data_IF_225330954387
#
_entry.id   IF_225330954387
#
_cell.length_a   1.000
_cell.length_b   1.000
_cell.length_c   1.000
_cell.angle_alpha   90.00
_cell.angle_beta   90.00
_cell.angle_gamma   90.00
#
_symmetry.space_group_name_H-M   'P 1'
#
loop_
_entity.id
_entity.type
_entity.pdbx_description
1 polymer ?
#
# COMPACT_ATOMS: atom_id res chain seq x y z
N UNK A 1 23.39 -6.32 -0.89
CA UNK A 1 22.53 -5.20 -0.66
C UNK A 1 21.12 -6.55 -0.68
N UNK A 2 20.13 -6.60 0.10
CA UNK A 2 19.00 -7.54 0.11
C UNK A 2 18.39 -7.05 -0.58
N UNK A 3 17.08 -7.37 -1.43
CA UNK A 3 16.31 -6.80 -2.20
C UNK A 3 14.92 -7.31 -1.32
N UNK A 4 14.03 -6.50 -0.80
CA UNK A 4 12.72 -6.94 -0.63
C UNK A 4 11.82 -5.69 -1.44
N UNK A 5 10.46 -6.92 -1.71
CA UNK A 5 9.57 -6.39 -2.59
C UNK A 5 8.35 -6.29 -1.95
N UNK A 6 7.51 -5.20 -1.84
CA UNK A 6 6.33 -5.40 -1.54
C UNK A 6 5.31 -4.49 -2.45
N UNK A 7 3.67 -4.74 -2.60
CA UNK A 7 2.81 -4.28 -3.53
C UNK A 7 1.65 -4.36 -2.71
N UNK A 8 1.01 -3.55 -3.15
CA UNK A 8 -0.67 -2.96 -2.30
C UNK A 8 -0.94 -1.74 -2.45
N UNK A 9 -1.86 -1.34 -1.74
CA UNK A 9 -2.33 -0.07 -1.99
C UNK A 9 -2.16 0.78 -0.86
N UNK A 10 -1.59 2.05 -1.03
CA UNK A 10 -1.66 3.27 0.41
C UNK A 10 -2.65 3.94 -0.25
N UNK A 11 -3.07 4.67 1.14
CA UNK A 11 -4.25 5.87 1.06
C UNK A 11 -3.97 6.86 1.25
N UNK A 12 -4.04 8.22 1.31
CA UNK A 12 -4.21 9.61 2.75
C UNK A 12 -5.20 9.05 3.44
N UNK A 13 -4.89 8.94 4.45
CA UNK A 13 -5.65 8.83 5.68
C UNK A 13 -5.97 10.06 6.56
N UNK A 14 -7.28 10.71 6.70
CA UNK A 14 -7.82 11.68 7.13
C UNK A 14 -7.92 11.50 8.74
N UNK A 15 -6.91 11.33 9.14
CA UNK A 15 -7.15 11.47 11.06
C UNK A 15 -7.86 12.13 11.97
N UNK A 16 -9.41 12.16 12.17
CA UNK A 16 -9.74 12.85 13.29
C UNK A 16 -9.32 13.94 14.47
N UNK A 17 -9.04 15.38 14.50
CA UNK A 17 -8.39 16.21 15.42
C UNK A 17 -9.36 16.23 16.69
N UNK A 18 -10.38 15.05 16.58
CA UNK A 18 -11.66 15.15 17.77
C UNK A 18 -12.27 14.20 18.08
N UNK A 19 -13.15 13.36 19.14
CA UNK A 19 -13.61 12.30 19.22
C UNK A 19 -15.00 12.46 18.67
N UNK A 20 -15.80 11.07 18.39
CA UNK A 20 -16.88 11.53 17.31
C UNK A 20 -16.92 10.80 15.99
N UNK A 21 -17.83 10.53 15.51
CA UNK A 21 -18.70 10.46 14.21
C UNK A 21 -17.96 11.27 13.20
N UNK A 22 -17.59 10.97 11.86
CA UNK A 22 -17.53 11.65 10.89
C UNK A 22 -18.06 12.86 10.68
N UNK A 23 -17.67 14.02 10.66
CA UNK A 23 -18.04 15.34 10.38
C UNK A 23 -17.28 16.49 9.37
N UNK A 24 -18.08 16.22 8.53
CA UNK A 24 -17.68 17.30 7.37
C UNK A 24 -17.07 18.82 8.03
N UNK A 25 -17.65 19.13 8.88
CA UNK A 25 -17.49 20.43 9.65
C UNK A 25 -16.21 20.72 10.12
N UNK A 26 -15.91 19.63 10.81
CA UNK A 26 -14.61 19.49 11.53
C UNK A 26 -13.11 19.06 11.10
N UNK A 27 -12.20 19.47 11.59
CA UNK A 27 -10.91 18.95 11.42
C UNK A 27 -10.14 17.64 11.16
N UNK A 28 -9.33 17.29 10.04
CA UNK A 28 -8.70 16.32 9.96
C UNK A 28 -6.86 16.61 9.58
N UNK A 29 -6.45 16.16 10.19
CA UNK A 29 -5.14 15.94 9.35
C UNK A 29 -4.70 14.85 8.27
N UNK A 30 -3.77 14.92 7.25
CA UNK A 30 -3.55 13.77 6.30
C UNK A 30 -2.10 13.50 6.74
N UNK A 31 -2.36 12.13 6.78
CA UNK A 31 -1.39 10.89 6.81
C UNK A 31 -0.85 9.95 5.64
N UNK A 32 -0.17 8.85 5.23
CA UNK A 32 -0.52 8.21 4.34
C UNK A 32 -0.38 6.87 5.14
N UNK A 33 -1.20 6.00 4.55
CA UNK A 33 -1.64 4.82 5.15
C UNK A 33 -1.92 3.79 4.13
N UNK A 34 -0.77 2.61 4.16
CA UNK A 34 -1.10 1.38 3.50
C UNK A 34 -0.20 0.29 3.91
N UNK A 35 -0.58 -0.91 4.17
CA UNK A 35 -0.04 -2.12 5.27
C UNK A 35 0.97 -2.53 4.72
N UNK A 36 1.10 -2.94 3.32
CA UNK A 36 2.41 -3.15 2.63
C UNK A 36 3.20 -1.96 2.77
N UNK A 37 3.07 -1.07 2.17
CA UNK A 37 4.44 -0.03 2.63
C UNK A 37 4.46 0.63 3.73
N UNK A 38 3.58 0.38 4.70
CA UNK A 38 4.00 0.87 6.18
C UNK A 38 5.31 -0.12 6.16
N UNK A 39 5.04 -1.59 6.35
CA UNK A 39 5.98 -2.82 6.60
C UNK A 39 7.44 -2.21 5.40
N UNK A 40 7.37 -1.71 4.67
CA UNK A 40 8.54 -1.33 4.13
C UNK A 40 8.96 -0.23 4.23
N UNK A 41 8.66 1.04 4.80
CA UNK A 41 8.87 2.16 5.45
C UNK A 41 9.91 1.77 7.09
N UNK A 42 9.44 0.64 7.59
CA UNK A 42 9.70 0.46 8.87
C UNK A 42 11.05 -0.73 8.67
N UNK A 43 10.82 -1.89 7.37
CA UNK A 43 12.02 -2.43 7.37
C UNK A 43 13.19 -1.36 6.74
N UNK A 44 12.78 -0.17 6.28
CA UNK A 44 14.08 0.70 5.60
C UNK A 44 15.01 1.08 6.79
N UNK A 45 14.31 1.66 7.50
CA UNK A 45 14.58 2.33 9.26
C UNK A 45 15.38 1.12 9.72
N UNK A 46 15.04 -0.08 9.55
CA UNK A 46 15.66 -1.16 10.61
C UNK A 46 16.83 -1.72 9.67
N UNK A 47 16.70 -1.73 8.71
CA UNK A 47 17.65 -2.29 7.81
C UNK A 47 18.85 -1.10 7.62
N UNK A 48 18.66 -0.01 7.43
CA UNK A 48 19.88 1.34 7.30
C UNK A 48 19.62 0.81 5.13
N UNK A 49 21.19 1.28 5.04
CA UNK A 49 21.91 0.70 3.75
C UNK A 49 21.72 -0.42 3.70
N UNK A 50 21.39 -1.72 4.33
CA UNK A 50 22.19 -3.28 3.95
C UNK A 50 21.01 -3.53 2.86
N UNK A 51 19.84 -3.41 2.77
CA UNK A 51 18.11 -3.47 2.06
C UNK A 51 18.33 -2.55 1.03
N UNK A 52 17.24 -2.79 -0.11
CA UNK A 52 16.75 -2.12 -0.83
C UNK A 52 15.73 -2.73 -0.73
N UNK A 53 14.33 -1.90 -0.73
CA UNK A 53 13.23 -1.95 -0.23
C UNK A 53 12.51 -1.32 -1.01
N UNK A 54 11.42 -2.40 -2.27
CA UNK A 54 10.92 -1.43 -3.24
C UNK A 54 8.94 -1.87 -2.50
N UNK A 55 8.14 -0.91 -2.99
CA UNK A 55 6.87 -0.52 -2.90
C UNK A 55 6.34 -0.27 -4.40
N UNK A 56 5.86 -1.97 -4.50
CA UNK A 56 4.84 -1.33 -5.84
C UNK A 56 3.52 -1.20 -6.05
N UNK A 57 2.89 -0.43 -6.80
CA UNK A 57 1.63 0.07 -6.69
C UNK A 57 1.04 1.25 -7.70
N UNK A 58 0.11 1.84 -7.84
CA UNK A 58 -0.41 2.67 -8.52
C UNK A 58 -0.90 3.73 -7.77
N UNK A 59 -1.26 4.90 -8.40
CA UNK A 59 -1.53 5.82 -7.79
C UNK A 59 -2.65 7.17 -8.87
N UNK A 60 -3.63 7.68 -8.23
CA UNK A 60 -4.08 8.75 -9.16
C UNK A 60 -3.32 9.91 -9.58
N UNK A 61 -3.81 10.85 -10.75
CA UNK A 61 -3.18 11.82 -10.62
C UNK A 61 -4.08 12.93 -9.89
N UNK A 62 -4.15 12.50 -8.68
CA UNK A 62 -4.69 13.88 -7.75
C UNK A 62 -3.55 13.86 -6.66
N UNK A 63 -3.99 15.01 -5.34
CA UNK A 63 -3.06 15.42 -4.34
C UNK A 63 -2.62 14.19 -3.85
N UNK A 64 -3.51 13.49 -3.79
CA UNK A 64 -3.56 12.32 -2.57
C UNK A 64 -2.73 11.05 -3.41
N UNK A 65 -2.27 10.71 -4.23
CA UNK A 65 -1.63 10.27 -5.25
C UNK A 65 -0.10 11.20 -5.45
N UNK A 66 0.07 12.33 -5.28
CA UNK A 66 1.13 12.99 -4.77
C UNK A 66 1.85 13.48 -3.70
N UNK A 67 1.23 13.45 -2.73
CA UNK A 67 0.77 13.47 -1.31
C UNK A 67 1.81 11.87 -1.06
N UNK A 68 1.64 10.95 -1.77
CA UNK A 68 2.10 9.86 -1.17
C UNK A 68 3.26 8.86 -1.44
N UNK A 69 3.64 9.62 -3.04
CA UNK A 69 4.65 9.99 -3.79
C UNK A 69 5.78 10.31 -3.31
N UNK A 70 5.66 11.31 -2.78
CA UNK A 70 6.67 12.51 -2.00
C UNK A 70 7.27 11.91 -1.10
N UNK A 71 6.01 11.20 0.39
CA UNK A 71 6.55 11.15 1.35
C UNK A 71 7.07 9.71 1.40
N UNK A 72 6.40 8.69 0.66
CA UNK A 72 7.37 7.21 0.39
C UNK A 72 8.79 7.51 -0.17
N UNK A 73 8.94 8.31 -1.30
CA UNK A 73 10.29 8.24 -1.68
C UNK A 73 11.25 8.61 -1.11
N UNK A 74 10.72 9.38 -0.08
CA UNK A 74 11.95 9.91 1.07
C UNK A 74 12.53 8.56 1.68
N UNK A 75 11.76 7.29 1.49
CA UNK A 75 12.45 6.30 2.55
C UNK A 75 12.45 5.14 1.71
N UNK A 76 11.95 4.66 0.92
CA UNK A 76 12.30 3.13 -0.04
C UNK A 76 12.41 3.86 -1.57
N UNK A 77 12.19 2.94 -2.54
CA UNK A 77 12.03 3.04 -3.74
C UNK A 77 10.33 2.74 -4.32
N UNK A 78 10.47 3.59 -4.97
CA UNK A 78 8.82 3.45 -5.57
C UNK A 78 8.80 3.31 -7.15
N UNK A 79 7.48 2.49 -7.17
CA UNK A 79 7.21 1.94 -8.55
C UNK A 79 5.40 2.27 -8.79
N UNK A 80 5.16 3.40 -8.52
CA UNK A 80 3.93 3.64 -8.46
C UNK A 80 3.64 4.63 -9.87
N UNK A 81 3.39 4.52 -10.80
CA UNK A 81 2.77 4.99 -11.86
C UNK A 81 1.82 6.09 -11.61
N UNK A 82 1.85 7.40 -12.05
CA UNK A 82 0.37 7.98 -11.81
C UNK A 82 -0.33 8.12 -13.29
N UNK A 83 -1.74 7.98 -12.96
CA UNK A 83 -2.57 7.20 -13.52
C UNK A 83 -3.67 8.35 -14.29
N UNK A 84 -3.79 8.44 -15.42
CA UNK A 84 -5.00 9.91 -15.78
C UNK A 84 -6.08 8.97 -15.53
N UNK A 85 -7.25 9.99 -15.06
CA UNK A 85 -8.26 8.85 -15.26
C UNK A 85 -9.02 8.29 -14.07
N UNK A 86 -7.77 8.08 -12.74
CA UNK A 86 -7.89 7.18 -12.09
C UNK A 86 -7.97 7.65 -10.58
N UNK A 87 -8.48 7.41 -9.62
CA UNK A 87 -8.24 8.09 -8.14
C UNK A 87 -7.43 7.75 -7.35
N UNK A 88 -7.08 7.76 -6.53
CA UNK A 88 -6.31 7.51 -5.30
C UNK A 88 -7.03 7.29 -3.93
N UNK A 89 -7.12 6.11 -3.40
CA UNK A 89 -7.62 5.36 -2.23
C UNK A 89 -7.66 6.44 -1.57
N UNK A 90 -9.17 6.94 -0.51
CA UNK A 90 -9.29 7.60 0.26
C UNK A 90 -9.48 6.84 1.89
N UNK A 91 -9.26 7.73 3.41
CA UNK A 91 -9.78 7.18 3.91
C UNK A 91 -10.08 7.91 5.42
N UNK A 92 -11.37 8.06 6.12
CA UNK A 92 -11.16 9.01 7.49
C UNK A 92 -10.90 7.70 8.82
N UNK A 93 -10.26 8.27 9.65
CA UNK A 93 -10.04 7.70 10.93
C UNK A 93 -10.68 8.42 11.73
N UNK A 94 -11.98 7.87 12.65
CA UNK A 94 -12.75 8.78 13.21
C UNK A 94 -12.22 7.88 15.09
N UNK A 95 -12.02 8.35 15.58
CA UNK A 95 -12.18 8.14 17.63
C UNK A 95 -13.15 8.08 18.16
N UNK A 96 -13.22 7.44 19.11
CA UNK A 96 -14.75 7.61 19.97
C UNK A 96 -14.17 7.21 21.44
N UNK A 97 -14.85 7.99 22.47
CA UNK A 97 -14.84 8.20 23.76
C UNK A 97 -14.48 6.78 24.32
N UNK A 98 -15.16 5.86 23.55
CA UNK A 98 -15.12 4.01 24.72
C UNK A 98 -14.07 3.73 23.50
N UNK A 99 -13.11 4.23 23.06
CA UNK A 99 -11.70 3.73 22.84
C UNK A 99 -11.78 3.11 21.43
N UNK A 100 -12.97 3.02 20.71
CA UNK A 100 -13.00 2.54 19.22
C UNK A 100 -12.73 3.18 18.19
N UNK A 101 -12.31 2.97 17.21
CA UNK A 101 -11.51 3.29 15.65
C UNK A 101 -12.63 3.27 14.59
N UNK A 102 -13.34 4.22 14.27
CA UNK A 102 -14.08 3.41 12.67
C UNK A 102 -13.20 4.18 11.82
N UNK A 103 -12.97 3.38 10.96
CA UNK A 103 -12.38 3.80 9.49
C UNK A 103 -13.18 3.43 8.12
N UNK A 104 -13.67 4.83 7.69
CA UNK A 104 -14.55 4.50 6.30
C UNK A 104 -13.77 4.94 5.21
N UNK A 105 -13.74 4.20 4.04
CA UNK A 105 -12.82 4.01 3.39
C UNK A 105 -13.69 4.53 2.07
N UNK A 106 -12.40 5.07 0.96
CA UNK A 106 -13.05 5.76 -0.14
C UNK A 106 -12.20 5.20 -1.22
N UNK A 107 -12.47 3.85 -1.29
CA UNK A 107 -10.87 2.96 -2.46
C UNK A 107 -12.03 2.38 -3.23
N UNK A 108 -12.87 2.20 -3.86
CA UNK A 108 -13.81 1.21 -4.49
C UNK A 108 -13.08 1.42 -5.95
N UNK A 109 -12.56 0.98 -6.98
CA UNK A 109 -11.96 1.18 -8.26
C UNK A 109 -10.78 2.53 -7.92
N UNK A 110 -9.62 2.74 -7.22
CA UNK A 110 -8.65 3.87 -7.11
C UNK A 110 -7.67 2.65 -8.16
N UNK A 111 -6.98 3.68 -7.99
CA UNK A 111 -5.94 3.04 -9.46
C UNK A 111 -5.10 1.96 -8.83
N UNK A 112 -4.79 1.92 -7.42
CA UNK A 112 -3.80 0.44 -6.88
C UNK A 112 -5.16 -0.56 -6.82
N UNK A 113 -6.42 -0.82 -6.82
CA UNK A 113 -7.05 -1.57 -7.22
C UNK A 113 -6.38 -2.36 -8.47
N UNK A 114 -5.94 -1.90 -9.45
CA UNK A 114 -5.54 -2.40 -11.25
C UNK A 114 -4.21 -2.38 -11.21
N UNK A 115 -3.55 -3.33 -10.30
CA UNK A 115 -2.09 -3.63 -10.54
C UNK A 115 -1.60 -4.72 -11.08
N UNK A 116 -1.21 -4.58 -12.20
CA UNK A 116 -0.77 -5.83 -12.99
C UNK A 116 0.62 -6.39 -12.60
N UNK A 117 0.55 -7.80 -13.35
CA UNK A 117 1.66 -8.72 -12.55
C UNK A 117 2.78 -8.52 -13.34
N UNK A 118 2.73 -7.77 -14.62
CA UNK A 118 4.34 -7.60 -15.03
C UNK A 118 5.01 -6.55 -14.79
N UNK A 119 4.16 -5.46 -13.87
CA UNK A 119 4.81 -4.24 -13.31
C UNK A 119 5.41 -5.30 -11.92
N UNK A 120 4.89 -5.99 -11.15
CA UNK A 120 5.34 -6.69 -9.94
C UNK A 120 6.13 -7.69 -10.18
N UNK A 121 6.23 -8.34 -11.44
CA UNK A 121 7.06 -9.62 -11.79
C UNK A 121 9.06 -8.58 -12.48
N UNK A 122 8.47 -7.84 -12.38
CA UNK A 122 9.68 -6.88 -12.58
C UNK A 122 10.77 -6.73 -11.80
N UNK A 123 10.13 -6.62 -10.69
CA UNK A 123 10.92 -6.21 -9.40
C UNK A 123 11.08 -7.66 -8.68
N UNK A 124 10.63 -8.72 -8.98
CA UNK A 124 10.60 -10.01 -8.57
C UNK A 124 11.66 -10.83 -8.46
N UNK A 125 12.06 -10.66 -10.24
CA UNK A 125 13.25 -11.16 -10.71
C UNK A 125 14.63 -11.82 -10.44
N UNK A 126 14.66 -10.81 -8.90
CA UNK A 126 15.90 -10.70 -8.51
C UNK A 126 15.48 -10.16 -7.00
N UNK A 127 14.59 -10.48 -6.35
CA UNK A 127 14.10 -10.28 -5.32
C UNK A 127 14.47 -11.10 -4.19
N UNK A 128 14.79 -11.00 -2.25
CA UNK A 128 15.33 -11.85 -1.63
C UNK A 128 13.94 -12.45 -0.86
N UNK A 129 13.33 -11.37 -1.32
CA UNK A 129 11.89 -11.38 -0.31
C UNK A 129 10.25 -11.18 -1.26
N UNK A 130 9.67 -11.18 -1.40
CA UNK A 130 8.43 -10.59 -1.07
C UNK A 130 7.51 -11.18 -0.35
N UNK A 131 6.98 -9.42 0.55
CA UNK A 131 6.07 -9.36 1.46
C UNK A 131 4.98 -8.63 1.10
N UNK A 132 3.71 -9.56 1.47
CA UNK A 132 2.34 -9.06 0.93
C UNK A 132 1.33 -9.60 1.85
N UNK A 133 0.43 -8.85 2.01
CA UNK A 133 -1.07 -8.78 2.66
C UNK A 133 -2.52 -9.26 2.06
N UNK A 134 -3.32 -9.98 2.81
CA UNK A 134 -4.16 -10.32 2.57
C UNK A 134 -5.37 -9.20 1.89
N UNK A 135 -4.84 -7.90 2.40
CA UNK A 135 -6.16 -6.97 1.71
C UNK A 135 -5.72 -7.00 0.27
N UNK A 136 -4.20 -6.92 -0.13
CA UNK A 136 -4.50 -6.39 -1.72
C UNK A 136 -5.00 -7.75 -2.57
N UNK A 137 -5.32 -9.09 -2.49
CA UNK A 137 -5.93 -9.59 -3.03
C UNK A 137 -7.81 -9.78 -3.38
N UNK A 138 -8.19 -8.89 -2.24
CA UNK A 138 -9.32 -8.51 -1.93
C UNK A 138 -9.86 -6.93 -2.16
N UNK A 139 -8.70 -6.21 -2.54
CA UNK A 139 -9.12 -4.88 -3.06
C UNK A 139 -10.07 -5.16 -4.70
N UNK A 140 -9.24 -6.33 -5.30
CA UNK A 140 -10.33 -6.28 -7.37
C UNK A 140 -9.49 -7.90 -7.31
N UNK A 141 -10.61 -8.73 -8.22
CA UNK A 141 -10.18 -9.63 -9.18
C UNK A 141 -8.64 -9.24 -10.11
N UNK A 142 -8.24 -7.88 -10.52
CA UNK A 142 -7.22 -8.04 -10.98
C UNK A 142 -6.19 -7.90 -10.08
N UNK A 143 -5.79 -7.33 -8.86
CA UNK A 143 -5.28 -7.86 -7.45
C UNK A 143 -5.01 -9.08 -7.24
N UNK A 144 -6.64 -10.21 -7.24
CA UNK A 144 -6.30 -11.25 -6.74
C UNK A 144 -5.67 -12.25 -7.95
N UNK A 145 -5.58 -12.05 -9.09
CA UNK A 145 -4.77 -12.62 -9.96
C UNK A 145 -3.14 -12.16 -10.06
N UNK A 146 -3.43 -11.20 -10.17
CA UNK A 146 -1.86 -10.47 -9.44
C UNK A 146 -1.08 -11.21 -8.60
N UNK A 147 -1.62 -11.29 -7.40
CA UNK A 147 -1.37 -11.79 -5.89
C UNK A 147 -0.98 -13.33 -6.23
N UNK A 148 -2.12 -14.06 -6.91
CA UNK A 148 -1.47 -15.54 -7.31
C UNK A 148 -0.35 -15.67 -8.52
N UNK A 149 -0.66 -14.98 -9.49
CA UNK A 149 0.80 -15.22 -10.42
C UNK A 149 1.96 -14.66 -9.32
N UNK A 150 2.20 -13.84 -8.67
CA UNK A 150 3.69 -13.35 -8.04
C UNK A 150 3.75 -14.85 -7.37
N UNK A 151 2.45 -15.37 -6.52
CA UNK A 151 3.02 -16.22 -5.13
C UNK A 151 3.37 -17.75 -6.26
N UNK A 152 3.01 -17.57 -7.55
CA UNK A 152 3.10 -19.31 -8.50
C UNK A 152 4.87 -18.24 -8.82
N UNK A 153 5.09 -17.22 -9.38
CA UNK A 153 6.52 -16.70 -9.76
C UNK A 153 7.24 -17.05 -9.09
N UNK A 154 7.14 -16.82 -7.61
CA UNK A 154 8.01 -16.52 -6.11
C UNK A 154 7.94 -17.95 -5.82
N UNK A 155 7.55 -18.92 -6.01
CA UNK A 155 7.64 -20.50 -5.95
C UNK A 155 8.67 -20.69 -7.25
N UNK A 156 8.11 -20.86 -7.82
CA UNK A 156 9.04 -21.37 -9.49
C UNK A 156 10.46 -20.84 -8.80
N UNK A 157 10.73 -19.75 -8.74
CA UNK A 157 11.87 -18.79 -8.42
C UNK A 157 12.37 -18.94 -7.00
N UNK A 158 12.01 -19.94 -6.02
CA UNK A 158 12.80 -20.32 -4.61
C UNK A 158 12.52 -18.94 -3.97
N UNK A 159 11.84 -17.90 -4.40
CA UNK A 159 11.46 -16.47 -3.52
C UNK A 159 10.92 -16.66 -2.26
N UNK A 160 11.60 -16.55 -1.26
CA UNK A 160 10.51 -16.57 0.23
C UNK A 160 9.70 -15.26 0.30
N UNK A 161 8.19 -15.74 0.93
CA UNK A 161 6.90 -15.04 0.70
C UNK A 161 6.79 -14.84 2.36
N UNK A 162 6.81 -14.11 2.65
CA UNK A 162 6.08 -13.06 3.66
C UNK A 162 4.52 -12.78 3.51
N UNK A 163 3.65 -13.55 3.74
CA UNK A 163 2.26 -13.25 4.06
C UNK A 163 1.78 -12.77 5.39
N UNK A 164 1.08 -12.00 5.67
CA UNK A 164 0.18 -11.59 6.48
C UNK A 164 -1.05 -11.64 6.15
N UNK A 165 -1.80 -12.30 6.95
CA UNK A 165 -3.05 -12.33 6.80
C UNK A 165 -4.17 -11.50 6.50
N UNK A 166 -4.06 -10.26 7.59
CA UNK A 166 -4.69 -9.21 7.51
C UNK A 166 -6.29 -9.56 6.93
N UNK A 167 -7.13 -9.94 7.88
CA UNK A 167 -8.76 -10.35 6.79
C UNK A 167 -9.44 -8.64 7.25
N UNK A 168 -9.78 -8.60 6.00
CA UNK A 168 -10.73 -7.64 5.47
C UNK A 168 -11.78 -7.92 4.78
#
# INVERSE_FOLDING_TARGET
>A
VQKFITFGETMVQYNAEYTGSFDPKKKYFPDVAGAESNVAINLSKLTENHAEIFWVSRLGRDDSGRLIQKILSQHINIDAPICFGEKTGISYLNHHANGQHVKTYFRKGSAASEIPFEQVKKHLKKADMLHITGITPALSNTNLETVVKSLEFCNEMDIPVCLDVNYR
#
